data_IF_914117687712
#
_entry.id   IF_914117687712
#
_cell.length_a   1.000
_cell.length_b   1.000
_cell.length_c   1.000
_cell.angle_alpha   90.00
_cell.angle_beta   90.00
_cell.angle_gamma   90.00
#
_symmetry.space_group_name_H-M   'P 1'
#
loop_
_entity.id
_entity.type
_entity.pdbx_description
1 polymer ?
#
# COMPACT_ATOMS: atom_id res chain seq x y z
N UNK A 1 0.83 -15.71 -5.46
CA UNK A 1 1.77 -15.56 -3.89
C UNK A 1 3.43 -14.57 -4.38
N UNK A 2 4.19 -14.97 -5.30
CA UNK A 2 4.92 -13.99 -5.57
C UNK A 2 4.52 -12.68 -5.55
N UNK A 3 3.79 -12.33 -6.34
CA UNK A 3 2.91 -10.73 -6.56
C UNK A 3 2.10 -10.16 -5.56
N UNK A 4 1.87 -10.93 -4.59
CA UNK A 4 1.44 -10.54 -2.96
C UNK A 4 2.52 -9.96 -2.49
N UNK A 5 3.22 -11.06 -2.37
CA UNK A 5 4.70 -10.54 -1.35
C UNK A 5 5.41 -9.53 -1.89
N UNK A 6 5.60 -9.07 -3.39
CA UNK A 6 6.31 -7.87 -3.73
C UNK A 6 5.29 -6.95 -3.48
N UNK A 7 3.69 -6.78 -3.44
CA UNK A 7 3.05 -6.28 -3.37
C UNK A 7 3.18 -5.34 -1.30
N UNK A 8 3.23 -6.28 -0.25
CA UNK A 8 3.36 -6.19 0.64
C UNK A 8 4.52 -5.46 0.85
N UNK A 9 5.97 -6.07 0.42
CA UNK A 9 7.16 -5.74 0.50
C UNK A 9 7.49 -4.25 -0.60
N UNK A 10 6.74 -4.04 -1.17
CA UNK A 10 6.47 -2.47 -1.58
C UNK A 10 6.18 -1.63 -0.97
N UNK A 11 4.58 -2.31 -0.11
CA UNK A 11 4.06 -0.68 0.37
C UNK A 11 4.97 -0.73 1.36
N UNK A 12 5.21 -1.57 2.41
CA UNK A 12 6.45 -1.42 3.44
C UNK A 12 7.60 -0.47 3.37
N UNK A 13 8.23 -0.79 1.98
CA UNK A 13 9.16 0.05 1.02
C UNK A 13 8.76 1.39 1.43
N UNK A 14 7.24 1.53 0.83
CA UNK A 14 7.35 3.11 0.46
C UNK A 14 6.84 3.32 2.09
N UNK A 15 6.07 3.13 2.58
CA UNK A 15 6.08 3.39 3.95
C UNK A 15 7.49 3.95 4.78
N UNK A 16 8.31 3.59 4.76
CA UNK A 16 9.57 3.65 4.61
C UNK A 16 10.19 4.73 4.23
N UNK A 17 10.42 4.66 2.79
CA UNK A 17 9.99 6.23 1.71
C UNK A 17 9.21 7.25 2.59
N UNK A 18 8.18 7.38 2.80
CA UNK A 18 7.27 8.38 3.46
C UNK A 18 7.75 9.04 4.85
N UNK A 19 8.35 7.73 5.25
CA UNK A 19 8.73 8.35 7.00
C UNK A 19 10.68 9.33 6.67
N UNK A 20 11.62 8.57 5.61
CA UNK A 20 12.54 9.34 5.30
C UNK A 20 11.76 10.43 4.77
N UNK A 21 11.20 11.25 3.94
CA UNK A 21 10.95 11.83 3.11
C UNK A 21 10.45 13.20 3.81
N UNK A 22 9.78 12.47 5.02
CA UNK A 22 9.78 14.02 6.15
C UNK A 22 10.91 14.95 6.35
N UNK A 23 12.08 14.78 6.12
CA UNK A 23 12.92 15.20 6.66
C UNK A 23 13.77 15.91 4.68
N UNK A 24 13.11 15.90 3.52
CA UNK A 24 13.43 16.27 2.46
C UNK A 24 12.49 17.84 1.90
N UNK A 25 12.57 18.77 1.11
CA UNK A 25 12.11 19.73 0.45
C UNK A 25 10.79 19.37 0.58
N UNK A 26 9.89 20.34 0.87
CA UNK A 26 8.38 20.01 1.17
C UNK A 26 7.80 19.66 -0.29
N UNK A 27 8.22 20.56 -1.63
CA UNK A 27 7.48 20.42 -2.84
C UNK A 27 8.22 18.62 -3.48
N UNK A 28 9.32 18.45 -2.95
CA UNK A 28 10.07 17.28 -3.48
C UNK A 28 9.21 15.89 -2.67
N UNK A 29 8.87 16.36 -1.63
CA UNK A 29 8.37 15.12 -0.93
C UNK A 29 6.71 15.24 -1.06
N UNK A 30 6.22 15.95 -1.90
CA UNK A 30 4.82 15.83 -1.91
C UNK A 30 4.69 15.42 -3.39
N UNK A 31 6.12 15.85 -4.39
CA UNK A 31 5.65 14.88 -5.63
C UNK A 31 5.68 13.81 -5.73
N UNK A 32 6.96 13.55 -4.51
CA UNK A 32 7.05 11.72 -4.85
C UNK A 32 6.01 10.98 -3.81
N UNK A 33 5.40 11.47 -3.03
CA UNK A 33 4.55 10.82 -2.04
C UNK A 33 3.09 10.45 -2.89
N UNK A 34 2.90 11.38 -4.38
CA UNK A 34 1.89 10.92 -5.46
C UNK A 34 2.11 10.41 -5.98
N UNK A 35 3.38 9.68 -5.92
CA UNK A 35 4.23 8.88 -7.14
C UNK A 35 3.96 7.88 -6.37
N UNK A 36 4.57 7.49 -5.38
CA UNK A 36 4.18 6.73 -4.41
C UNK A 36 2.88 6.05 -4.05
N UNK A 37 1.97 6.90 -4.18
CA UNK A 37 0.52 6.58 -3.98
C UNK A 37 0.14 5.91 -5.22
N UNK A 38 0.29 6.42 -6.58
CA UNK A 38 -0.21 5.80 -7.88
C UNK A 38 0.54 4.52 -8.19
N UNK A 39 1.75 4.46 -7.62
CA UNK A 39 2.26 2.89 -7.83
C UNK A 39 1.38 1.66 -6.25
N UNK A 40 1.23 2.66 -5.01
CA UNK A 40 1.08 1.64 -4.48
C UNK A 40 -0.89 0.72 -5.04
N UNK A 41 -1.40 1.92 -5.01
CA UNK A 41 -2.99 1.67 -6.39
C UNK A 41 -2.76 0.35 -7.25
N UNK A 42 -1.54 0.70 -8.21
CA UNK A 42 -1.48 -0.15 -9.15
C UNK A 42 -1.08 -1.72 -8.35
N UNK A 43 -0.36 -1.95 -7.69
CA UNK A 43 0.15 -3.03 -6.72
C UNK A 43 -0.51 -3.62 -6.09
N UNK A 44 -1.80 -2.81 -5.20
CA UNK A 44 -2.80 -2.98 -4.38
C UNK A 44 -3.67 -3.66 -5.20
N UNK A 45 -3.71 -3.27 -6.42
CA UNK A 45 -4.85 -4.04 -7.40
C UNK A 45 -4.47 -5.00 -8.01
N UNK A 46 -3.28 -5.41 -8.35
CA UNK A 46 -2.87 -6.64 -8.85
C UNK A 46 -2.85 -7.74 -7.79
N UNK A 47 -2.24 -7.41 -6.82
CA UNK A 47 -2.34 -8.42 -5.50
C UNK A 47 -3.50 -8.62 -5.20
N UNK A 48 -4.93 -7.89 -5.04
CA UNK A 48 -5.78 -8.07 -4.44
C UNK A 48 -6.95 -9.10 -5.61
N UNK A 49 -6.42 -8.48 -7.22
CA UNK A 49 -6.79 -9.72 -8.52
C UNK A 49 -5.86 -11.30 -7.88
N UNK A 50 -4.79 -10.89 -7.49
CA UNK A 50 -4.14 -12.29 -7.39
C UNK A 50 -4.61 -13.18 -6.50
N UNK A 51 -4.66 -12.73 -5.41
CA UNK A 51 -4.86 -13.15 -4.14
C UNK A 51 -7.06 -13.52 -3.94
N UNK A 52 -7.87 -12.81 -4.92
CA UNK A 52 -9.24 -13.22 -5.38
C UNK A 52 -9.28 -14.35 -5.97
N UNK A 53 -8.27 -14.64 -7.37
CA UNK A 53 -7.99 -15.69 -7.86
C UNK A 53 -7.65 -16.84 -7.57
N UNK A 54 -6.71 -16.19 -6.40
CA UNK A 54 -6.40 -17.83 -5.63
C UNK A 54 -7.46 -17.89 -4.47
N UNK A 55 -8.44 -17.81 -4.30
CA UNK A 55 -9.51 -17.85 -3.32
C UNK A 55 -10.11 -18.51 -4.25
N UNK A 56 -10.95 -17.78 -5.39
CA UNK A 56 -11.77 -19.19 -6.50
C UNK A 56 -11.06 -20.04 -6.60
N UNK A 57 -9.61 -20.60 -6.81
CA UNK A 57 -9.10 -22.01 -6.99
C UNK A 57 -9.31 -23.05 -6.00
N UNK A 58 -8.77 -22.41 -5.03
CA UNK A 58 -8.95 -23.00 -3.58
C UNK A 58 -10.13 -24.12 -3.19
N UNK A 59 -9.70 -25.22 -2.81
CA UNK A 59 -11.18 -25.94 -2.57
C UNK A 59 -11.11 -26.44 -1.54
N UNK A 60 -10.16 -26.48 -0.51
CA UNK A 60 -9.77 -26.35 1.29
C UNK A 60 -10.53 -25.33 1.69
N UNK A 61 -11.22 -25.72 2.66
CA UNK A 61 -12.12 -24.81 3.85
C UNK A 61 -10.50 -23.87 4.23
N UNK A 62 -9.38 -24.79 4.91
CA UNK A 62 -8.32 -24.32 5.74
C UNK A 62 -7.35 -22.82 4.53
N UNK A 63 -7.26 -23.70 3.75
CA UNK A 63 -6.32 -22.97 3.06
C UNK A 63 -7.52 -21.26 2.37
N UNK A 64 -8.52 -21.44 1.95
CA UNK A 64 -9.77 -20.09 2.10
C UNK A 64 -9.71 -19.47 3.32
N UNK A 65 -9.34 -19.83 4.77
CA UNK A 65 -9.66 -18.92 5.85
C UNK A 65 -7.92 -18.06 5.28
N UNK A 66 -6.97 -18.87 5.23
CA UNK A 66 -5.62 -18.44 5.12
C UNK A 66 -5.47 -17.36 3.98
N UNK A 67 -6.41 -17.57 2.98
CA UNK A 67 -6.25 -16.71 1.79
C UNK A 67 -6.94 -15.37 2.32
N UNK A 68 -8.04 -15.36 2.71
CA UNK A 68 -8.58 -14.34 3.64
C UNK A 68 -8.50 -13.47 4.22
N UNK A 69 -7.31 -14.21 4.56
CA UNK A 69 -6.53 -13.39 6.17
C UNK A 69 -5.42 -12.32 5.79
N UNK A 70 -4.63 -12.97 4.20
CA UNK A 70 -4.12 -12.10 3.74
C UNK A 70 -4.66 -11.36 2.77
N UNK A 71 -5.85 -11.46 2.23
CA UNK A 71 -6.36 -10.05 1.60
C UNK A 71 -7.02 -8.44 2.48
N UNK A 72 -7.35 -9.99 3.92
CA UNK A 72 -7.84 -8.59 4.55
C UNK A 72 -6.08 -7.79 5.08
N UNK A 73 -5.28 -8.07 5.38
CA UNK A 73 -4.08 -7.87 5.41
C UNK A 73 -3.67 -6.92 4.65
N UNK A 74 -3.66 -7.69 2.81
CA UNK A 74 -3.32 -6.56 1.95
C UNK A 74 -4.16 -5.53 2.17
N UNK A 75 -5.51 -5.45 2.77
CA UNK A 75 -6.34 -4.28 1.98
C UNK A 75 -5.86 -3.21 3.65
N UNK A 76 -5.86 -3.75 5.19
CA UNK A 76 -5.10 -2.95 5.90
C UNK A 76 -4.01 -2.42 5.73
N UNK A 77 -3.04 -2.81 5.08
CA UNK A 77 -1.65 -2.34 4.61
C UNK A 77 -2.00 -1.28 4.26
N UNK A 78 -2.47 -1.61 2.62
CA UNK A 78 -3.01 -0.22 1.54
C UNK A 78 -4.03 1.02 2.44
N UNK A 79 -4.55 0.87 2.94
CA UNK A 79 -5.37 1.88 4.05
C UNK A 79 -4.46 2.42 4.78
N UNK A 80 -3.53 1.80 5.46
CA UNK A 80 -2.48 2.53 6.44
C UNK A 80 -1.72 3.48 5.38
N UNK A 81 -0.67 2.60 4.52
CA UNK A 81 0.22 3.34 3.47
C UNK A 81 -0.71 4.59 2.58
N UNK A 82 -2.01 4.38 1.97
CA UNK A 82 -2.30 5.65 1.24
C UNK A 82 -2.93 6.36 2.33
N UNK A 83 -3.10 6.25 3.50
CA UNK A 83 -3.19 7.11 4.87
C UNK A 83 -2.29 8.21 5.31
N UNK A 84 -0.71 7.41 4.76
CA UNK A 84 0.23 8.01 5.78
C UNK A 84 0.49 8.75 4.72
N UNK A 85 0.49 8.71 3.04
CA UNK A 85 1.00 9.40 2.34
C UNK A 85 -0.17 10.43 1.80
N UNK A 86 -1.60 9.95 1.86
CA UNK A 86 -2.41 11.33 1.71
C UNK A 86 -2.00 12.27 2.83
N UNK A 87 -1.71 11.72 3.92
CA UNK A 87 -1.29 12.74 5.01
C UNK A 87 0.03 14.13 4.81
N UNK A 88 1.15 13.16 4.63
CA UNK A 88 2.22 13.68 4.36
C UNK A 88 2.40 14.64 2.99
N UNK A 89 1.05 13.99 1.98
CA UNK A 89 1.36 15.11 0.83
C UNK A 89 0.23 16.07 1.02
N UNK A 90 -0.95 16.04 1.82
CA UNK A 90 -1.80 17.50 2.58
C UNK A 90 -0.91 18.24 3.11
N UNK A 91 -0.23 17.57 3.88
CA UNK A 91 1.05 18.54 4.91
C UNK A 91 1.73 19.29 3.94
N UNK A 92 2.43 18.73 2.78
CA UNK A 92 3.34 19.20 2.07
C UNK A 92 2.81 20.07 1.32
N UNK A 93 1.72 20.01 0.66
CA UNK A 93 1.19 21.29 0.44
C UNK A 93 0.22 22.23 1.01
N UNK A 94 -0.32 21.74 1.80
CA UNK A 94 -1.24 22.34 2.88
C UNK A 94 -0.44 22.79 4.10
N UNK A 95 0.53 23.37 4.35
CA UNK A 95 1.89 23.16 5.65
C UNK A 95 0.65 24.19 7.22
N UNK A 96 -0.57 24.65 6.45
CA UNK A 96 -1.09 25.46 7.62
C UNK A 96 -1.96 24.47 8.21
N UNK A 97 -2.86 23.44 7.73
CA UNK A 97 -3.47 22.47 8.27
C UNK A 97 -2.88 21.77 9.38
N UNK A 98 -3.20 22.08 10.70
CA UNK A 98 -2.75 20.89 11.51
C UNK A 98 -2.69 19.43 11.70
#
# INVERSE_FOLDING_TARGET
MRWSLYAVLYLIGVLTLGLLLMGAEQMVAAALDIVFLVIAVVLFRLALKDVSAALDISTEDRERAELRMVQALLIVTFVISASVLGYSFLKAVFPFVP
#
